data_IF_825924588874
#
_entry.id   IF_825924588874
#
_cell.length_a   1.000
_cell.length_b   1.000
_cell.length_c   1.000
_cell.angle_alpha   90.00
_cell.angle_beta   90.00
_cell.angle_gamma   90.00
#
_symmetry.space_group_name_H-M   'P 1'
#
loop_
_entity.id
_entity.type
_entity.pdbx_description
1 polymer ?
#
# COMPACT_ATOMS: atom_id res chain seq x y z
N UNK A 1 -7.40 23.03 0.04
CA UNK A 1 -8.49 21.84 0.19
C UNK A 1 -7.72 20.81 -1.25
N UNK A 2 -7.52 19.36 -0.88
CA UNK A 2 -7.17 18.46 -1.51
C UNK A 2 -8.44 17.64 -1.03
N UNK A 3 -8.40 16.92 -2.29
CA UNK A 3 -9.20 15.09 -1.71
C UNK A 3 -8.19 13.96 -2.67
N UNK A 4 -7.96 13.05 -0.72
CA UNK A 4 -6.84 12.45 -0.55
C UNK A 4 -7.77 10.81 -0.75
N UNK A 5 -7.24 10.15 -1.65
CA UNK A 5 -7.81 8.63 -1.15
C UNK A 5 -6.30 7.63 -0.97
N UNK A 6 -6.47 6.13 -0.23
CA UNK A 6 -5.38 6.01 1.07
C UNK A 6 -5.69 4.46 0.13
N UNK A 7 -4.53 4.07 -0.61
CA UNK A 7 -4.47 2.54 -0.59
C UNK A 7 -3.22 2.03 0.66
N UNK A 8 -3.62 1.27 1.81
CA UNK A 8 -3.19 0.96 2.56
C UNK A 8 -2.61 0.00 2.06
N UNK A 9 -1.12 -0.56 3.40
CA UNK A 9 -0.60 -1.68 3.27
C UNK A 9 -1.10 -2.87 3.64
N UNK A 10 -0.21 -4.05 3.44
CA UNK A 10 -0.90 -5.29 3.77
C UNK A 10 -1.37 -5.78 5.23
N UNK A 11 -1.91 -6.72 5.32
CA UNK A 11 -2.54 -7.10 6.74
C UNK A 11 -3.26 -6.18 7.57
N UNK A 12 -3.76 -5.08 6.76
CA UNK A 12 -3.90 -3.39 7.50
C UNK A 12 -5.78 -3.48 7.16
N UNK A 13 -6.37 -2.45 7.27
CA UNK A 13 -7.07 -1.42 6.73
C UNK A 13 -7.35 -0.42 6.55
N UNK A 14 -8.65 0.22 6.30
CA UNK A 14 -8.54 1.77 6.53
C UNK A 14 -8.67 2.35 8.01
N UNK A 15 -9.03 1.44 8.78
CA UNK A 15 -9.20 1.64 10.28
C UNK A 15 -7.46 2.26 11.12
N UNK A 16 -6.51 1.28 10.05
CA UNK A 16 -5.16 2.00 10.71
C UNK A 16 -4.85 3.23 10.50
N UNK A 17 -5.64 4.50 9.57
CA UNK A 17 -5.51 5.74 9.16
C UNK A 17 -6.51 6.42 10.47
N UNK A 18 -7.38 5.70 11.32
CA UNK A 18 -8.17 6.45 12.23
C UNK A 18 -7.35 7.79 12.99
N UNK A 19 -6.20 7.43 13.50
CA UNK A 19 -5.49 8.35 13.92
C UNK A 19 -5.23 9.63 13.15
N UNK A 20 -5.49 9.63 11.71
CA UNK A 20 -4.44 10.77 10.85
C UNK A 20 -5.96 11.29 10.12
N UNK A 21 -7.10 10.54 10.44
CA UNK A 21 -8.24 10.85 9.72
C UNK A 21 -8.93 12.69 9.93
N UNK A 22 -8.79 12.38 11.32
CA UNK A 22 -9.25 13.86 12.03
C UNK A 22 -8.41 14.95 11.62
N UNK A 23 -7.11 14.77 11.63
CA UNK A 23 -5.79 15.82 11.37
C UNK A 23 -6.06 15.82 9.46
N UNK A 24 -6.30 15.19 9.11
CA UNK A 24 -6.47 15.50 7.37
C UNK A 24 -7.22 16.71 7.06
N UNK A 25 -8.86 16.15 7.97
CA UNK A 25 -9.90 16.98 7.85
C UNK A 25 -9.81 17.85 8.61
N UNK A 26 -9.42 17.99 9.82
CA UNK A 26 -8.76 19.55 10.10
C UNK A 26 -7.98 20.29 9.77
N UNK A 27 -7.20 19.72 8.61
CA UNK A 27 -6.37 20.50 7.99
C UNK A 27 -7.45 21.20 6.58
N UNK A 28 -8.61 20.78 6.43
CA UNK A 28 -9.34 20.91 4.99
C UNK A 28 -9.40 20.03 4.03
N UNK A 29 -8.88 19.09 4.31
CA UNK A 29 -8.52 18.07 3.20
C UNK A 29 -10.14 16.63 3.70
N UNK A 30 -10.53 16.19 2.41
CA UNK A 30 -11.29 15.49 2.12
C UNK A 30 -10.43 14.01 2.37
N UNK A 31 -10.83 13.02 2.24
CA UNK A 31 -10.00 11.90 3.16
C UNK A 31 -11.14 10.60 2.68
N UNK A 32 -10.96 9.81 1.72
CA UNK A 32 -11.24 8.54 1.42
C UNK A 32 -9.99 6.98 2.11
N UNK A 33 -10.20 6.17 2.87
CA UNK A 33 -9.87 5.21 2.85
C UNK A 33 -10.75 3.69 2.97
N UNK A 34 -10.64 3.53 1.29
CA UNK A 34 -11.38 2.25 0.78
C UNK A 34 -10.21 0.78 1.65
N UNK A 35 -10.97 0.34 2.02
CA UNK A 35 -10.50 -0.94 2.64
C UNK A 35 -10.42 -2.46 1.61
N UNK A 36 -9.54 -3.14 1.07
CA UNK A 36 -9.59 -4.03 -0.36
C UNK A 36 -10.01 -4.92 0.62
N UNK A 37 -10.97 -5.52 -0.12
CA UNK A 37 -12.05 -6.71 -0.12
C UNK A 37 -10.89 -8.30 0.47
N UNK A 38 -11.20 -9.00 1.53
CA UNK A 38 -10.67 -9.54 1.67
C UNK A 38 -10.09 -9.12 3.35
N UNK A 39 -9.94 -7.96 3.82
CA UNK A 39 -9.02 -7.39 4.47
C UNK A 39 -10.33 -6.69 5.91
N UNK A 40 -9.71 -6.19 6.89
CA UNK A 40 -10.65 -5.41 7.98
C UNK A 40 -11.56 -5.86 8.05
N UNK A 41 -12.34 -4.73 7.84
CA UNK A 41 -14.29 -5.34 8.27
C UNK A 41 -14.83 -5.94 6.84
N UNK A 42 -14.00 -6.08 5.73
CA UNK A 42 -14.13 -7.02 4.61
C UNK A 42 -13.89 -8.53 4.37
N UNK A 43 -13.09 -8.85 5.49
CA UNK A 43 -12.63 -10.07 5.85
C UNK A 43 -13.30 -11.10 5.55
N UNK A 44 -14.45 -11.36 6.21
CA UNK A 44 -15.54 -12.24 5.65
C UNK A 44 -15.56 -12.52 3.85
N UNK A 45 -15.12 -11.76 3.21
CA UNK A 45 -15.14 -11.46 1.89
C UNK A 45 -14.04 -12.64 1.19
N UNK A 46 -12.63 -13.01 2.25
CA UNK A 46 -11.63 -13.69 2.13
C UNK A 46 -11.95 -14.73 1.20
N UNK A 47 -11.01 -14.89 0.14
CA UNK A 47 -10.93 -16.40 -0.80
C UNK A 47 -9.67 -16.39 -1.51
N UNK A 48 -8.99 -17.46 -1.73
CA UNK A 48 -7.68 -17.75 -2.55
C UNK A 48 -7.95 -16.90 -3.78
N UNK A 49 -9.09 -16.55 -4.58
CA UNK A 49 -9.05 -15.84 -6.03
C UNK A 49 -8.35 -14.27 -5.99
N UNK A 50 -8.56 -13.65 -4.43
CA UNK A 50 -8.22 -11.95 -4.30
C UNK A 50 -6.62 -11.87 -4.83
N UNK A 51 -6.68 -11.28 -5.86
CA UNK A 51 -5.22 -11.13 -6.49
C UNK A 51 -4.99 -9.37 -6.35
N UNK A 52 -3.87 -8.69 -6.82
CA UNK A 52 -3.42 -7.17 -7.07
C UNK A 52 -4.29 -6.60 -7.40
N UNK A 53 -5.27 -7.26 -8.69
CA UNK A 53 -6.38 -6.71 -9.32
C UNK A 53 -7.27 -6.66 -8.77
N UNK A 54 -7.76 -7.17 -7.89
CA UNK A 54 -8.99 -7.39 -6.87
C UNK A 54 -8.89 -5.55 -6.38
N UNK A 55 -7.75 -5.80 -5.56
CA UNK A 55 -7.28 -4.66 -5.11
C UNK A 55 -7.30 -3.68 -5.32
N UNK A 56 -6.66 -3.20 -6.86
CA UNK A 56 -6.72 -2.46 -7.38
C UNK A 56 -8.30 -1.63 -8.03
N UNK A 57 -9.17 -3.00 -7.94
CA UNK A 57 -10.94 -2.48 -8.17
C UNK A 57 -11.23 -1.48 -7.07
N UNK A 58 -11.38 -2.21 -6.18
CA UNK A 58 -11.93 -1.69 -5.17
C UNK A 58 -11.50 -0.46 -4.74
N UNK A 59 -9.88 0.22 -5.33
CA UNK A 59 -9.95 1.44 -4.95
C UNK A 59 -10.28 2.51 -6.16
N UNK A 60 -10.49 1.90 -7.55
CA UNK A 60 -10.79 3.06 -8.79
C UNK A 60 -12.57 2.50 -8.29
N UNK A 61 -13.36 1.54 -7.74
CA UNK A 61 -14.53 1.48 -7.92
C UNK A 61 -14.73 3.24 -6.97
N UNK A 62 -14.03 3.80 -5.67
CA UNK A 62 -14.27 4.52 -5.01
C UNK A 62 -13.75 5.74 -5.82
N UNK A 63 -13.06 5.86 -7.06
CA UNK A 63 -12.89 7.07 -7.46
C UNK A 63 -13.97 7.40 -8.50
N UNK A 64 -14.35 5.92 -8.74
CA UNK A 64 -16.00 6.72 -10.17
C UNK A 64 -16.97 6.42 -9.41
N UNK A 65 -17.38 5.93 -8.40
CA UNK A 65 -18.48 6.13 -7.77
C UNK A 65 -18.65 7.45 -6.76
N UNK A 66 -17.95 7.39 -5.89
CA UNK A 66 -17.99 9.20 -5.31
C UNK A 66 -17.18 10.24 -6.62
N UNK A 67 -16.81 9.79 -7.51
CA UNK A 67 -16.75 10.97 -8.76
C UNK A 67 -15.86 11.93 -8.35
N UNK A 68 -14.72 11.44 -7.50
CA UNK A 68 -13.68 11.67 -7.21
C UNK A 68 -12.61 12.39 -8.72
N UNK A 69 -12.39 13.66 -8.12
CA UNK A 69 -11.22 14.46 -9.10
C UNK A 69 -10.10 14.68 -8.59
N UNK A 70 -9.16 15.57 -9.40
CA UNK A 70 -7.83 15.93 -8.78
C UNK A 70 -7.10 15.23 -7.50
N UNK A 71 -7.51 13.68 -7.72
CA UNK A 71 -6.95 13.02 -6.26
C UNK A 71 -5.09 12.86 -6.22
N UNK A 72 -5.27 13.34 -4.64
CA UNK A 72 -3.85 12.86 -3.96
C UNK A 72 -4.20 11.12 -3.21
N UNK A 73 -3.65 10.47 -4.67
CA UNK A 73 -3.61 8.71 -3.91
C UNK A 73 -2.26 8.94 -3.75
N UNK A 74 -2.65 8.40 -2.28
CA UNK A 74 -1.34 7.84 -1.32
C UNK A 74 -1.46 6.67 -1.03
N UNK A 75 -0.43 5.62 -1.43
CA UNK A 75 0.15 4.00 -1.47
C UNK A 75 1.09 4.23 -0.05
N UNK A 76 0.54 3.39 0.71
CA UNK A 76 1.56 2.81 1.98
C UNK A 76 1.95 1.66 1.70
N UNK A 77 3.59 1.16 1.92
CA UNK A 77 4.04 -0.06 1.64
C UNK A 77 3.39 -1.04 0.83
N UNK A 78 2.40 -2.49 1.12
CA UNK A 78 1.89 -2.70 -0.30
C UNK A 78 0.72 -1.59 -1.16
N UNK A 79 0.35 -0.84 -0.33
CA UNK A 79 -0.51 0.30 -1.07
C UNK A 79 0.25 0.72 -2.02
N UNK A 80 1.29 0.86 -2.59
CA UNK A 80 1.95 1.18 -3.44
C UNK A 80 2.15 0.98 -4.59
N UNK A 81 2.03 -0.78 -4.41
CA UNK A 81 1.50 -1.55 -5.51
C UNK A 81 0.18 -1.16 -6.32
N UNK A 82 -1.00 -0.93 -5.63
CA UNK A 82 -2.40 -0.24 -5.62
C UNK A 82 -2.24 0.89 -6.39
N UNK A 83 -1.57 1.39 -5.17
CA UNK A 83 -1.75 3.10 -6.41
C UNK A 83 -0.84 3.17 -7.58
N UNK A 84 -0.22 2.25 -8.03
CA UNK A 84 1.11 2.23 -8.80
C UNK A 84 -0.62 1.77 -10.22
N UNK A 85 -0.82 0.67 -10.41
CA UNK A 85 -1.76 0.19 -10.51
C UNK A 85 -3.53 1.08 -10.74
N UNK A 86 -3.58 1.71 -10.34
CA UNK A 86 -4.87 2.89 -9.62
C UNK A 86 -4.37 3.88 -10.76
N UNK A 87 -3.46 4.21 -10.50
CA UNK A 87 -2.93 5.45 -11.43
C UNK A 87 -2.66 5.32 -12.89
N UNK A 88 -2.12 3.97 -13.07
CA UNK A 88 -2.11 3.54 -14.75
C UNK A 88 -3.83 3.58 -15.72
N UNK A 89 -5.01 3.08 -14.74
CA UNK A 89 -6.05 3.13 -15.21
C UNK A 89 -6.88 4.10 -14.39
N UNK A 90 -6.49 5.16 -14.20
CA UNK A 90 -7.33 6.07 -13.58
C UNK A 90 -6.83 7.66 -13.97
N UNK A 91 -5.49 7.22 -14.62
CA UNK A 91 -4.62 8.46 -14.77
C UNK A 91 -5.13 10.09 -15.10
N UNK A 92 -6.59 10.42 -15.35
CA UNK A 92 -7.43 11.57 -15.78
C UNK A 92 -7.95 12.05 -14.45
N UNK A 93 -7.47 10.88 -13.06
CA UNK A 93 -8.45 11.41 -11.95
C UNK A 93 -7.39 11.74 -10.76
N UNK A 94 -6.17 11.35 -11.54
CA UNK A 94 -4.83 11.55 -10.28
C UNK A 94 -3.87 12.69 -10.79
N UNK A 95 -4.07 13.69 -9.58
CA UNK A 95 -3.02 14.89 -9.65
C UNK A 95 -1.80 14.55 -9.53
N UNK A 96 -1.71 13.66 -8.39
CA UNK A 96 -0.25 13.22 -7.92
C UNK A 96 -0.56 11.98 -7.23
N UNK A 97 0.64 11.30 -7.36
CA UNK A 97 0.21 10.09 -6.34
C UNK A 97 2.34 9.95 -5.75
N UNK A 98 2.03 9.68 -3.90
CA UNK A 98 3.00 10.21 -2.53
C UNK A 98 2.77 8.30 -2.41
N UNK A 99 4.01 7.84 -2.30
CA UNK A 99 4.43 6.77 -2.07
C UNK A 99 4.97 7.47 -0.34
N UNK A 100 4.33 6.52 0.89
CA UNK A 100 4.79 6.35 1.53
C UNK A 100 5.79 5.01 2.29
N UNK A 101 6.84 4.96 2.32
CA UNK A 101 7.94 3.86 2.65
C UNK A 101 7.00 2.73 1.81
N UNK A 102 7.21 2.99 0.33
CA UNK A 102 6.31 2.07 -0.01
C UNK A 102 6.93 1.38 -1.36
N UNK A 103 6.10 0.07 -2.02
CA UNK A 103 6.44 -0.43 -3.28
C UNK A 103 6.51 0.50 -4.50
N UNK A 104 7.30 0.71 -5.06
CA UNK A 104 6.54 1.56 -6.41
C UNK A 104 7.22 0.61 -7.78
N UNK A 105 6.22 -0.62 -8.13
CA UNK A 105 6.78 -1.09 -9.13
C UNK A 105 7.04 -0.61 -10.80
N UNK A 106 7.51 -0.96 -11.47
CA UNK A 106 7.51 -1.30 -13.09
C UNK A 106 6.71 -1.65 -13.74
N UNK A 107 6.69 -2.31 -14.82
CA UNK A 107 5.17 -2.82 -15.59
C UNK A 107 5.99 -4.82 -15.05
N UNK A 108 4.99 -5.26 -15.03
CA UNK A 108 5.70 -6.73 -15.27
C UNK A 108 6.51 -7.53 -13.99
N UNK A 109 5.99 -6.17 -12.63
CA UNK A 109 6.77 -6.31 -11.24
C UNK A 109 5.36 -7.49 -10.43
N UNK A 110 5.44 -8.45 -9.75
CA UNK A 110 4.89 -8.48 -8.34
C UNK A 110 5.43 -8.30 -7.05
N UNK A 111 5.17 -7.90 -6.08
CA UNK A 111 5.50 -7.74 -4.80
C UNK A 111 7.24 -8.81 -4.59
N UNK A 112 6.31 -9.84 -4.81
CA UNK A 112 7.59 -10.82 -4.78
C UNK A 112 8.99 -10.84 -5.43
N UNK A 113 8.66 -10.60 -6.66
CA UNK A 113 10.24 -9.83 -7.39
C UNK A 113 10.85 -8.85 -6.53
N UNK A 114 9.64 -7.70 -5.99
CA UNK A 114 10.29 -6.78 -5.33
C UNK A 114 11.17 -7.12 -3.83
N UNK A 115 10.72 -7.74 -3.19
CA UNK A 115 11.09 -8.22 -1.69
C UNK A 115 12.34 -9.22 -1.80
N UNK A 116 12.40 -9.96 -3.22
CA UNK A 116 13.24 -10.72 -3.60
C UNK A 116 12.82 -12.82 -2.73
N UNK A 117 13.72 -13.30 -3.74
CA UNK A 117 13.22 -15.11 -3.41
C UNK A 117 13.60 -15.37 -2.64
N UNK A 118 14.45 -15.19 -1.18
CA UNK A 118 14.03 -15.29 0.23
C UNK A 118 12.91 -14.73 0.96
N UNK A 119 12.78 -13.95 0.97
CA UNK A 119 11.72 -13.01 1.43
C UNK A 119 10.42 -13.87 0.91
N UNK A 120 10.25 -13.75 -0.28
CA UNK A 120 9.24 -15.14 -1.31
C UNK A 120 9.02 -16.27 -0.31
N UNK A 121 10.10 -17.43 -0.19
CA UNK A 121 10.01 -18.38 0.17
C UNK A 121 9.88 -18.59 1.37
N UNK A 122 10.16 -17.61 2.14
CA UNK A 122 9.36 -17.66 3.73
C UNK A 122 8.28 -17.25 3.79
N UNK A 123 8.12 -16.31 3.19
CA UNK A 123 6.43 -15.85 2.85
C UNK A 123 5.32 -17.17 2.46
N UNK A 124 5.84 -17.62 1.60
CA UNK A 124 5.04 -19.14 0.99
C UNK A 124 4.87 -20.13 1.47
N UNK A 125 6.26 -20.36 2.70
CA UNK A 125 6.48 -21.75 3.84
C UNK A 125 5.43 -21.39 4.83
N UNK A 126 5.51 -19.65 5.13
CA UNK A 126 4.38 -19.38 6.49
C UNK A 126 3.07 -19.24 5.93
N UNK A 127 2.24 -19.19 4.64
CA UNK A 127 1.08 -19.59 3.93
C UNK A 127 0.65 -21.06 3.75
N UNK A 128 1.67 -21.72 3.45
CA UNK A 128 1.78 -23.42 3.25
C UNK A 128 1.42 -23.95 4.65
N UNK A 129 2.06 -23.52 6.04
CA UNK A 129 1.87 -23.96 7.16
C UNK A 129 0.81 -23.80 7.98
N UNK A 130 0.78 -22.32 7.71
CA UNK A 130 -0.45 -21.45 8.88
C UNK A 130 -1.48 -20.85 8.13
N UNK A 131 -1.52 -20.76 6.62
CA UNK A 131 -2.69 -20.04 5.98
C UNK A 131 -3.02 -20.35 4.92
N UNK A 132 -3.03 -22.14 5.34
CA UNK A 132 -3.88 -22.96 3.59
C UNK A 132 -3.61 -23.24 2.73
N UNK A 133 -2.01 -22.66 2.80
CA UNK A 133 -1.64 -22.46 1.39
C UNK A 133 -2.50 -21.09 0.36
N UNK A 134 -2.88 -20.19 1.13
CA UNK A 134 -2.92 -19.31 0.04
C UNK A 134 -3.13 -17.82 0.94
N UNK A 135 -2.99 -18.18 2.48
CA UNK A 135 -2.98 -16.73 3.08
C UNK A 135 -1.79 -16.82 4.10
N UNK A 136 -0.94 -15.51 3.74
CA UNK A 136 0.14 -14.98 4.33
C UNK A 136 -0.17 -14.84 5.74
N UNK A 137 0.35 -15.58 6.68
CA UNK A 137 0.13 -14.76 8.18
C UNK A 137 0.77 -13.11 8.64
N UNK A 138 0.01 -12.97 9.11
CA UNK A 138 0.25 -11.76 10.10
C UNK A 138 1.80 -11.13 10.16
N UNK A 139 2.81 -10.47 9.74
CA UNK A 139 3.90 -10.08 10.22
C UNK A 139 4.16 -8.89 11.09
N UNK A 140 4.62 -9.44 12.19
CA UNK A 140 5.21 -8.35 13.23
C UNK A 140 5.02 -7.26 12.92
N UNK A 141 4.77 -6.40 14.12
CA UNK A 141 4.42 -4.72 14.03
C UNK A 141 5.95 -4.24 14.07
N UNK A 142 6.60 -3.31 13.60
CA UNK A 142 7.61 -2.51 13.63
C UNK A 142 8.16 -3.11 15.29
N UNK A 143 9.19 -2.73 15.98
CA UNK A 143 9.79 -3.08 17.69
C UNK A 143 9.46 -1.52 18.20
N UNK A 144 9.49 -0.27 17.63
CA UNK A 144 9.40 1.04 18.41
C UNK A 144 7.70 1.23 17.85
N UNK A 145 7.05 0.72 17.36
CA UNK A 145 5.57 1.08 17.72
C UNK A 145 5.19 0.81 19.15
N UNK A 146 4.26 2.08 19.26
CA UNK A 146 3.81 2.14 20.94
C UNK A 146 3.19 0.98 21.49
N UNK A 147 3.23 0.34 22.74
CA UNK A 147 2.76 -0.71 23.46
C UNK A 147 1.00 -0.62 23.23
N UNK A 148 0.48 0.52 23.46
CA UNK A 148 -1.09 0.57 22.87
C UNK A 148 -1.61 0.97 21.80
N UNK A 149 -0.54 0.95 21.09
CA UNK A 149 -0.93 0.83 19.00
C UNK A 149 -0.68 -0.66 18.79
N UNK A 150 0.20 -1.24 19.07
CA UNK A 150 0.02 -2.86 19.34
C UNK A 150 -1.00 -3.43 19.52
N UNK A 151 -1.40 -3.10 21.04
CA UNK A 151 -2.49 -3.87 21.30
C UNK A 151 -3.86 -3.39 20.86
N UNK A 152 -3.90 -2.01 20.51
CA UNK A 152 -5.24 -1.88 19.49
C UNK A 152 -5.30 -2.31 17.85
N UNK A 153 -4.06 -2.57 17.39
CA UNK A 153 -3.96 -2.51 16.21
C UNK A 153 -3.97 -4.57 15.86
N UNK A 154 -3.23 -5.07 16.79
CA UNK A 154 -2.82 -6.63 16.78
C UNK A 154 -4.16 -7.05 15.98
N UNK A 155 -5.06 -7.26 17.07
CA UNK A 155 -6.73 -8.11 16.78
C UNK A 155 -7.48 -7.76 15.47
N UNK A 156 -6.89 -6.36 15.06
CA UNK A 156 -7.78 -5.67 13.84
C UNK A 156 -7.26 -6.54 12.39
N UNK A 157 -6.12 -7.01 12.53
CA UNK A 157 -4.44 -6.98 11.19
C UNK A 157 -5.31 -9.12 11.17
N UNK A 158 -5.67 -9.00 9.65
CA UNK A 158 -6.03 -10.28 9.08
C UNK A 158 -5.28 -10.78 7.98
N UNK A 159 -4.93 -11.73 7.82
CA UNK A 159 -3.55 -12.90 6.77
C UNK A 159 -3.87 -12.21 5.72
N UNK A 160 -2.97 -11.63 4.98
CA UNK A 160 -2.84 -11.55 3.81
C UNK A 160 -2.97 -12.44 2.21
N UNK A 161 -4.13 -12.09 1.45
CA UNK A 161 -4.08 -13.14 0.53
C UNK A 161 -2.64 -13.74 -0.43
N UNK A 162 -2.37 -14.50 -0.73
CA UNK A 162 -1.21 -14.81 -1.48
C UNK A 162 -1.09 -14.01 -2.68
N UNK A 163 -2.11 -14.23 -4.02
CA UNK A 163 -2.00 -13.90 -5.25
C UNK A 163 -1.91 -12.14 -5.19
N UNK A 164 -2.19 -11.68 -4.06
CA UNK A 164 -2.17 -9.92 -3.96
C UNK A 164 -0.56 -9.40 -3.98
N UNK A 165 0.47 -10.63 -3.47
CA UNK A 165 1.87 -10.65 -3.60
C UNK A 165 2.74 -11.17 -4.92
N UNK A 166 2.18 -12.52 -5.19
CA UNK A 166 2.49 -13.61 -6.59
C UNK A 166 1.83 -12.36 -8.05
N UNK A 167 1.00 -11.86 -7.94
CA UNK A 167 0.36 -11.60 -9.08
C UNK A 167 1.73 -10.24 -9.70
N UNK A 168 2.11 -10.06 -11.38
CA UNK A 168 2.70 -9.15 -11.74
C UNK A 168 1.76 -7.96 -12.12
N UNK A 169 1.95 -6.72 -11.43
CA UNK A 169 2.06 -5.74 -12.02
C UNK A 169 1.80 -5.56 -13.80
N UNK A 170 0.56 -5.63 -14.47
CA UNK A 170 0.67 -4.56 -15.77
C UNK A 170 0.00 -3.46 -15.52
N UNK A 171 0.61 -2.60 -16.43
CA UNK A 171 0.55 -1.24 -16.74
C UNK A 171 0.73 -0.86 -18.34
N UNK A 172 -0.48 -0.64 -18.76
CA UNK A 172 -0.98 -0.21 -20.23
C UNK A 172 -0.61 1.44 -20.87
N UNK A 173 -1.06 2.01 -19.72
CA UNK A 173 -0.70 3.69 -20.11
C UNK A 173 0.79 3.69 -20.59
N UNK A 174 0.82 4.63 -22.09
CA UNK A 174 1.72 5.18 -22.42
C UNK A 174 2.06 6.54 -21.70
N UNK A 175 1.37 7.34 -21.23
CA UNK A 175 1.62 8.38 -21.23
C UNK A 175 2.58 8.32 -19.35
N UNK A 176 2.91 9.59 -19.75
CA UNK A 176 3.70 9.79 -18.36
C UNK A 176 3.18 10.00 -17.01
N UNK A 177 3.74 8.95 -15.73
CA UNK A 177 2.65 9.10 -14.57
C UNK A 177 2.75 10.69 -13.62
N UNK A 178 1.56 11.11 -12.99
CA UNK A 178 1.30 12.12 -12.69
C UNK A 178 2.91 12.63 -11.73
N UNK A 179 2.42 13.48 -11.09
CA UNK A 179 3.57 14.07 -10.40
C UNK A 179 3.64 12.85 -8.83
N UNK A 180 5.12 12.45 -8.71
CA UNK A 180 5.45 11.42 -8.10
C UNK A 180 5.83 11.86 -6.82
N UNK A 181 5.67 11.37 -6.04
CA UNK A 181 6.24 11.72 -4.20
C UNK A 181 6.66 10.57 -3.79
N UNK A 182 7.87 10.45 -3.00
CA UNK A 182 8.40 9.53 -1.93
C UNK A 182 8.53 10.21 -0.59
N UNK A 183 8.00 9.77 0.42
CA UNK A 183 8.48 9.67 1.50
C UNK A 183 8.90 8.68 2.19
N UNK A 184 10.24 8.91 2.76
CA UNK A 184 11.09 7.46 3.26
C UNK A 184 11.10 7.17 4.61
N UNK A 185 10.55 6.71 5.17
CA UNK A 185 10.41 6.37 6.93
C UNK A 185 12.47 5.87 6.90
N UNK A 186 13.41 6.77 7.78
CA UNK A 186 14.42 6.68 7.92
C UNK A 186 14.88 5.40 9.24
N UNK A 187 14.26 5.35 10.10
CA UNK A 187 14.21 3.96 10.91
C UNK A 187 14.19 2.28 10.42
N UNK A 188 13.86 2.25 9.31
CA UNK A 188 14.17 0.92 8.51
C UNK A 188 15.04 0.28 9.07
N UNK A 189 14.54 -0.68 9.60
CA UNK A 189 15.66 -1.47 9.95
C UNK A 189 16.63 -2.90 9.07
N UNK A 190 17.46 -3.64 9.66
CA UNK A 190 18.43 -4.02 9.02
C UNK A 190 17.15 -5.18 8.07
N UNK A 191 17.71 -5.20 6.70
CA UNK A 191 16.62 -5.55 5.75
C UNK A 191 15.47 -4.77 4.80
N UNK A 192 15.96 -3.34 4.78
CA UNK A 192 14.71 -2.33 4.65
C UNK A 192 14.47 -2.70 2.95
N UNK A 193 13.49 -3.11 2.61
CA UNK A 193 13.61 -3.61 1.04
C UNK A 193 12.78 -1.93 0.82
N UNK A 194 12.25 -0.99 1.27
CA UNK A 194 12.27 0.51 1.08
C UNK A 194 13.34 1.31 0.46
N UNK A 195 14.24 1.36 0.99
CA UNK A 195 15.38 2.17 0.52
C UNK A 195 15.66 2.15 -1.05
N UNK A 196 15.76 1.19 -1.86
CA UNK A 196 16.10 0.96 -3.47
C UNK A 196 14.84 1.72 -3.92
N UNK A 197 13.59 1.98 -3.34
CA UNK A 197 12.62 3.13 -4.14
C UNK A 197 12.80 4.51 -3.63
N UNK A 198 13.18 4.57 -2.30
CA UNK A 198 14.04 5.68 -1.61
C UNK A 198 15.01 6.11 -2.50
N UNK A 199 16.25 5.54 -2.80
CA UNK A 199 17.24 5.95 -3.61
C UNK A 199 17.11 6.20 -4.93
N UNK A 200 15.85 5.56 -5.98
CA UNK A 200 15.28 5.39 -7.21
C UNK A 200 14.80 7.25 -7.20
N UNK A 201 13.55 7.27 -6.10
CA UNK A 201 13.54 8.52 -6.04
C UNK A 201 14.09 9.84 -5.99
N UNK A 202 15.12 9.44 -5.27
CA UNK A 202 16.63 10.68 -5.02
C UNK A 202 17.13 11.24 -6.70
N UNK A 203 17.25 9.91 -7.36
CA UNK A 203 17.80 10.20 -8.51
C UNK A 203 17.56 10.30 -9.73
N UNK A 204 15.94 10.14 -9.80
CA UNK A 204 15.45 10.23 -11.11
C UNK A 204 14.60 11.52 -10.83
N UNK A 205 14.73 13.11 -12.06
CA UNK A 205 14.19 14.07 -11.97
C UNK A 205 12.93 14.24 -11.73
N UNK A 206 11.76 13.35 -11.99
CA UNK A 206 10.41 13.23 -12.43
C UNK A 206 9.83 13.09 -11.20
N UNK A 207 10.65 12.47 -10.00
CA UNK A 207 10.55 12.24 -8.64
C UNK A 207 10.41 13.48 -7.66
N UNK A 208 9.67 13.65 -6.57
CA UNK A 208 9.82 14.41 -5.35
C UNK A 208 10.71 13.50 -4.16
N UNK A 209 11.76 13.80 -3.66
CA UNK A 209 12.01 12.95 -2.03
C UNK A 209 11.78 13.75 -1.40
N UNK A 210 11.53 12.98 -0.36
CA UNK A 210 11.15 13.38 1.77
C UNK A 210 11.39 12.20 2.35
N UNK A 211 12.08 12.80 3.46
CA UNK A 211 12.25 12.10 4.27
C UNK A 211 12.02 12.26 5.88
N UNK A 212 11.43 11.34 6.51
CA UNK A 212 10.53 11.46 7.67
C UNK A 212 11.31 10.58 8.67
N UNK A 213 11.44 11.21 10.12
CA UNK A 213 12.19 10.28 11.54
C UNK A 213 11.30 9.24 12.07
N UNK A 214 11.18 8.31 11.44
CA UNK A 214 10.04 7.55 11.33
C UNK A 214 10.27 5.78 11.07
N UNK A 215 9.58 4.89 12.15
CA UNK A 215 9.94 3.86 11.15
C UNK A 215 8.68 3.44 10.29
N UNK A 216 8.44 2.55 9.69
CA UNK A 216 7.73 1.84 8.65
C UNK A 216 6.08 1.95 8.73
N UNK A 217 5.77 2.23 9.96
CA UNK A 217 4.48 3.04 10.32
C UNK A 217 4.29 4.06 10.70
N UNK A 218 4.60 5.53 9.95
CA UNK A 218 4.93 6.57 11.03
C UNK A 218 3.43 7.00 11.28
#
# INVERSE_FOLDING_TARGET
>A
MATIVLAHGAWSAAWAWKKMRPLLRAAGHEFFSPTYTGLGERAHLANPDIDLSTHIQDVLAVLEFEDLQDVTLIGHSYGGMVATGVTDRARERIARVVYIDAFAPHDGQSLFDLVGPKAEGNMRAGAAKDGDGWRLPVNPMPPDTAPEDVAWASPRRRPQPIRTFEQKLKLESKEPPPSRHYIYATRNGPGDVFRQFSDRARSESDWKHYEIDASHNP
#
